data_IF_553522722132
#
_entry.id   IF_553522722132
#
_cell.length_a   1.000
_cell.length_b   1.000
_cell.length_c   1.000
_cell.angle_alpha   90.00
_cell.angle_beta   90.00
_cell.angle_gamma   90.00
#
_symmetry.space_group_name_H-M   'P 1'
#
loop_
_entity.id
_entity.type
_entity.pdbx_description
1 polymer ?
#
# COMPACT_ATOMS: atom_id res chain seq x y z
N UNK A 1 33.92 29.00 -17.69
CA UNK A 1 32.36 28.87 -18.69
C UNK A 1 32.28 27.48 -19.41
N UNK A 2 32.38 27.29 -20.41
CA UNK A 2 32.57 26.51 -21.79
C UNK A 2 32.24 24.87 -21.04
N UNK A 3 33.20 24.75 -20.44
CA UNK A 3 33.44 23.30 -19.86
C UNK A 3 32.67 22.82 -17.97
N UNK A 4 32.24 24.09 -17.76
CA UNK A 4 31.11 23.81 -16.43
C UNK A 4 29.65 23.69 -17.63
N UNK A 5 29.39 24.30 -18.53
CA UNK A 5 27.83 24.37 -19.37
C UNK A 5 28.41 22.46 -19.82
N UNK A 6 29.48 22.25 -20.66
CA UNK A 6 29.35 21.12 -20.75
C UNK A 6 29.60 19.67 -19.61
N UNK A 7 29.77 19.94 -18.35
CA UNK A 7 29.98 19.06 -17.23
C UNK A 7 28.16 19.26 -16.70
N UNK A 8 27.51 20.29 -16.68
CA UNK A 8 26.31 20.58 -15.98
C UNK A 8 25.27 19.88 -17.24
N UNK A 9 25.82 20.07 -18.67
CA UNK A 9 24.97 19.31 -19.29
C UNK A 9 24.53 17.89 -19.55
N UNK A 10 26.02 16.90 -19.55
CA UNK A 10 26.45 15.68 -19.36
C UNK A 10 25.59 15.34 -18.15
N UNK A 11 25.92 16.04 -16.93
CA UNK A 11 25.08 15.75 -15.29
C UNK A 11 23.54 15.52 -16.15
N UNK A 12 22.73 16.62 -16.34
CA UNK A 12 21.42 16.43 -16.82
C UNK A 12 21.17 15.13 -17.43
N UNK A 13 22.24 15.08 -18.96
CA UNK A 13 21.82 13.84 -19.77
C UNK A 13 21.74 12.68 -19.06
N UNK A 14 22.58 13.01 -18.20
CA UNK A 14 23.15 11.47 -17.38
C UNK A 14 21.58 11.13 -16.34
N UNK A 15 21.11 11.93 -15.72
CA UNK A 15 19.98 12.10 -14.97
C UNK A 15 18.66 11.72 -15.75
N UNK A 16 18.87 12.29 -16.69
CA UNK A 16 17.70 11.86 -17.41
C UNK A 16 17.42 10.33 -18.22
N UNK A 17 18.62 10.29 -18.31
CA UNK A 17 18.57 8.85 -18.83
C UNK A 17 18.49 7.47 -18.23
N UNK A 18 18.81 7.61 -16.56
CA UNK A 18 18.99 6.99 -15.21
C UNK A 18 17.02 7.06 -15.49
N UNK A 19 16.46 8.42 -14.96
CA UNK A 19 15.26 8.65 -15.21
C UNK A 19 14.03 7.78 -16.16
N UNK A 20 14.46 7.79 -17.09
CA UNK A 20 13.95 6.93 -18.66
C UNK A 20 14.04 6.10 -18.12
N UNK A 21 15.36 4.78 -18.16
CA UNK A 21 15.64 3.67 -17.86
C UNK A 21 15.09 3.09 -16.72
N UNK A 22 14.98 3.67 -15.44
CA UNK A 22 14.04 3.45 -14.06
C UNK A 22 12.89 3.32 -14.49
N UNK A 23 11.81 4.59 -15.28
CA UNK A 23 10.56 4.90 -15.75
C UNK A 23 9.79 3.44 -16.36
N UNK A 24 10.91 2.93 -17.25
CA UNK A 24 10.60 2.37 -18.42
C UNK A 24 10.25 0.74 -17.85
N UNK A 25 12.00 0.45 -16.75
CA UNK A 25 11.48 -0.79 -16.10
C UNK A 25 10.48 -1.16 -15.37
N UNK A 26 10.22 0.46 -14.02
CA UNK A 26 8.89 0.03 -13.82
C UNK A 26 7.57 -0.54 -14.39
N UNK A 27 7.21 0.27 -15.55
CA UNK A 27 6.28 0.21 -16.32
C UNK A 27 6.34 -1.39 -16.74
N UNK A 28 7.55 -1.60 -17.60
CA UNK A 28 7.37 -3.10 -17.68
C UNK A 28 7.18 -4.39 -16.98
N UNK A 29 7.70 -4.10 -16.05
CA UNK A 29 7.49 -4.59 -14.57
C UNK A 29 6.10 -5.42 -14.19
N UNK A 30 5.69 -3.66 -14.24
CA UNK A 30 4.14 -3.87 -13.77
C UNK A 30 3.23 -4.64 -15.14
N UNK A 31 3.46 -4.37 -16.34
CA UNK A 31 2.78 -4.71 -17.14
C UNK A 31 3.20 -6.35 -17.56
N UNK A 32 4.66 -6.66 -17.23
CA UNK A 32 4.50 -8.08 -17.16
C UNK A 32 3.80 -8.88 -16.04
N UNK A 33 3.75 -7.73 -14.68
CA UNK A 33 3.22 -8.89 -13.44
C UNK A 33 1.53 -8.76 -13.99
N UNK A 34 0.78 -8.24 -14.73
CA UNK A 34 -0.58 -8.37 -14.71
C UNK A 34 -0.59 -9.39 -16.51
N UNK A 35 0.19 -9.39 -17.46
CA UNK A 35 0.28 -10.61 -18.35
C UNK A 35 0.46 -12.15 -17.04
N UNK A 36 1.58 -12.08 -16.35
CA UNK A 36 1.88 -13.00 -15.81
C UNK A 36 0.40 -13.79 -14.78
N UNK A 37 -0.41 -12.82 -14.63
CA UNK A 37 -1.63 -13.34 -13.42
C UNK A 37 -2.75 -13.29 -14.40
N UNK A 38 -3.12 -12.64 -15.39
CA UNK A 38 -3.42 -13.29 -16.67
C UNK A 38 -3.40 -14.54 -17.20
N UNK A 39 -1.74 -14.76 -17.26
CA UNK A 39 -1.43 -16.02 -17.82
C UNK A 39 -1.63 -17.52 -16.68
N UNK A 40 -2.03 -16.83 -15.42
CA UNK A 40 -2.18 -17.83 -14.26
C UNK A 40 -3.24 -18.27 -13.79
N UNK A 41 -4.18 -17.69 -15.15
CA UNK A 41 -5.82 -17.93 -14.86
C UNK A 41 -6.72 -16.35 -13.87
N UNK A 42 -5.73 -15.57 -13.19
CA UNK A 42 -6.46 -14.34 -12.49
C UNK A 42 -6.77 -13.67 -13.62
N UNK A 43 -7.57 -12.85 -13.30
CA UNK A 43 -8.44 -11.48 -13.95
C UNK A 43 -7.19 -10.60 -13.40
N UNK A 44 -7.10 -9.67 -14.11
CA UNK A 44 -6.06 -9.05 -13.87
C UNK A 44 -6.07 -7.46 -14.48
N UNK A 45 -7.05 -6.70 -14.88
CA UNK A 45 -7.60 -5.81 -16.08
C UNK A 45 -6.76 -4.40 -15.02
N UNK A 46 -7.00 -3.42 -15.85
CA UNK A 46 -6.43 -2.19 -15.28
C UNK A 46 -6.91 -1.39 -17.12
N UNK A 47 -7.69 0.03 -17.11
CA UNK A 47 -8.07 1.04 -18.20
C UNK A 47 -6.78 1.59 -18.43
N UNK A 48 -6.25 1.90 -17.56
CA UNK A 48 -4.48 2.56 -17.68
C UNK A 48 -3.71 2.62 -16.99
N UNK A 49 -2.34 2.48 -17.22
CA UNK A 49 -0.84 2.57 -16.60
C UNK A 49 -0.31 3.63 -17.35
N UNK A 50 0.39 4.20 -16.11
CA UNK A 50 1.20 5.45 -16.65
C UNK A 50 2.34 5.50 -15.46
N UNK A 51 3.40 5.64 -15.80
CA UNK A 51 4.77 6.28 -14.93
C UNK A 51 4.85 7.90 -14.80
N UNK A 52 5.00 8.67 -13.97
CA UNK A 52 5.18 10.14 -14.29
C UNK A 52 6.24 10.17 -12.66
N UNK A 53 6.84 11.65 -12.81
CA UNK A 53 7.49 12.13 -11.28
C UNK A 53 8.88 12.93 -11.75
N UNK A 54 8.86 13.08 -13.33
CA UNK A 54 10.38 13.14 -13.70
C UNK A 54 10.77 14.36 -12.85
N UNK A 55 12.26 14.75 -12.55
CA UNK A 55 13.06 13.62 -12.63
C UNK A 55 13.76 12.79 -11.75
N UNK A 56 12.73 13.22 -10.30
CA UNK A 56 13.13 12.82 -9.11
C UNK A 56 12.44 12.08 -8.38
N UNK A 57 11.22 11.76 -9.32
CA UNK A 57 10.13 10.24 -8.57
C UNK A 57 10.07 9.25 -9.55
N UNK A 58 9.41 8.33 -9.34
CA UNK A 58 7.94 7.10 -9.74
C UNK A 58 6.80 7.44 -9.39
N UNK A 59 6.53 7.93 -10.14
CA UNK A 59 4.79 7.91 -9.41
C UNK A 59 3.97 6.91 -10.61
N UNK A 60 3.86 5.70 -10.07
CA UNK A 60 3.22 5.04 -10.71
C UNK A 60 1.66 4.81 -10.48
N UNK A 61 1.01 5.21 -11.42
CA UNK A 61 -0.43 5.48 -11.53
C UNK A 61 -1.52 3.98 -12.19
N UNK A 62 -2.17 3.38 -11.75
CA UNK A 62 -2.88 2.27 -12.42
C UNK A 62 -4.60 2.63 -12.34
N UNK A 63 -5.27 2.98 -13.30
CA UNK A 63 -6.92 2.92 -13.35
C UNK A 63 -7.47 1.70 -13.94
N UNK A 64 -9.20 1.77 -13.34
CA UNK A 64 -9.37 0.89 -13.39
C UNK A 64 -8.70 -0.26 -12.89
N UNK A 65 -8.32 -0.72 -11.87
CA UNK A 65 -8.04 -1.75 -11.47
C UNK A 65 -9.01 -2.95 -10.95
N UNK A 66 -8.88 -3.79 -11.94
CA UNK A 66 -9.63 -5.42 -11.28
C UNK A 66 -9.38 -6.08 -11.23
N UNK A 67 -8.56 -7.07 -10.20
CA UNK A 67 -7.82 -7.89 -10.01
C UNK A 67 -9.08 -8.91 -9.48
N UNK A 68 -9.09 -10.08 -9.80
CA UNK A 68 -9.94 -11.62 -9.08
C UNK A 68 -8.93 -13.01 -9.63
N UNK A 69 -9.13 -13.35 -8.45
CA UNK A 69 -9.03 -15.06 -8.50
C UNK A 69 -10.03 -16.15 -8.60
N UNK A 70 -10.47 -16.34 -9.34
CA UNK A 70 -11.52 -17.26 -9.99
C UNK A 70 -11.48 -18.59 -9.00
N UNK A 71 -10.57 -19.30 -8.63
CA UNK A 71 -10.09 -20.00 -7.98
C UNK A 71 -10.77 -20.06 -6.31
N UNK A 72 -10.07 -19.07 -6.03
CA UNK A 72 -10.26 -18.65 -4.35
C UNK A 72 -11.70 -18.03 -4.34
N UNK A 73 -11.70 -17.19 -5.14
CA UNK A 73 -13.27 -16.05 -5.00
C UNK A 73 -12.79 -15.02 -4.78
N UNK A 74 -11.33 -14.39 -4.31
CA UNK A 74 -11.09 -13.37 -4.43
C UNK A 74 -11.17 -12.11 -4.61
N UNK A 75 -11.44 -10.82 -5.18
CA UNK A 75 -11.47 -10.13 -6.09
C UNK A 75 -11.04 -8.70 -5.29
N UNK A 76 -10.77 -7.71 -5.79
CA UNK A 76 -10.60 -6.44 -5.36
C UNK A 76 -10.50 -5.23 -6.69
N UNK A 77 -11.26 -4.16 -6.70
CA UNK A 77 -11.40 -3.34 -7.14
C UNK A 77 -11.34 -2.30 -7.41
N UNK A 78 -10.63 -1.25 -8.08
CA UNK A 78 -10.69 0.28 -7.24
C UNK A 78 -10.43 1.08 -8.87
N UNK A 79 -11.16 2.75 -8.45
CA UNK A 79 -10.89 3.29 -9.70
C UNK A 79 -9.64 3.52 -9.49
N UNK A 80 -8.43 3.66 -8.39
CA UNK A 80 -7.48 3.78 -8.76
C UNK A 80 -6.31 3.00 -8.16
N UNK A 81 -5.31 2.86 -8.05
CA UNK A 81 -3.93 2.88 -7.09
C UNK A 81 -2.55 3.49 -7.74
N UNK A 82 -1.91 4.06 -7.12
CA UNK A 82 -1.40 4.89 -7.20
C UNK A 82 0.10 4.57 -5.96
N UNK A 83 1.11 4.77 -6.63
CA UNK A 83 2.61 4.03 -5.97
C UNK A 83 3.94 5.17 -6.17
N UNK A 84 4.28 5.36 -4.89
CA UNK A 84 5.30 6.48 -5.40
C UNK A 84 6.33 6.34 -4.60
N UNK A 85 7.63 6.59 -5.17
CA UNK A 85 9.41 6.41 -4.71
C UNK A 85 10.18 7.88 -5.60
N UNK A 86 10.73 7.47 -4.42
CA UNK A 86 11.51 8.71 -4.65
C UNK A 86 12.90 7.79 -5.29
N UNK A 87 13.81 8.88 -6.73
CA UNK A 87 14.30 7.83 -7.86
C UNK A 87 15.61 7.64 -6.50
N UNK A 88 16.66 8.30 -5.79
CA UNK A 88 17.48 8.03 -4.81
C UNK A 88 17.27 7.48 -3.35
N UNK A 89 15.88 6.79 -3.31
CA UNK A 89 14.99 6.36 -2.07
C UNK A 89 14.71 5.24 -2.47
N UNK A 90 14.50 3.57 -3.48
CA UNK A 90 13.36 3.20 -3.97
C UNK A 90 12.93 1.57 -2.42
N UNK A 91 14.04 1.88 -1.39
CA UNK A 91 13.35 1.15 -0.19
C UNK A 91 11.95 2.06 0.69
N UNK A 92 11.96 2.69 -0.11
CA UNK A 92 10.80 3.71 0.30
C UNK A 92 9.66 4.08 -0.46
N UNK A 93 8.56 2.98 -0.30
CA UNK A 93 7.29 3.25 -1.30
C UNK A 93 6.23 3.88 -0.30
N UNK A 94 5.32 4.74 -1.15
CA UNK A 94 4.16 4.96 -0.49
C UNK A 94 2.74 4.53 -1.48
N UNK A 95 1.82 3.76 -1.23
CA UNK A 95 0.73 3.80 -2.13
C UNK A 95 -0.42 4.77 -1.81
N UNK A 96 -1.22 5.32 -2.57
CA UNK A 96 -2.50 5.86 -2.31
C UNK A 96 -3.59 5.09 -3.11
N UNK A 97 -4.61 4.60 -2.12
CA UNK A 97 -5.87 4.71 -2.81
C UNK A 97 -6.96 5.32 -3.07
N UNK A 98 -8.04 4.93 -4.08
CA UNK A 98 -9.06 5.50 -4.29
C UNK A 98 -9.82 5.69 -3.25
N UNK A 99 -10.96 6.68 -2.91
CA UNK A 99 -11.56 6.70 -1.73
C UNK A 99 -12.41 5.63 -1.62
N UNK A 100 -12.88 4.59 -2.73
CA UNK A 100 -14.11 3.88 -2.29
C UNK A 100 -13.38 2.42 -3.67
N UNK A 101 -13.69 1.56 -2.54
CA UNK A 101 -12.94 0.15 -3.37
C UNK A 101 -13.76 -0.85 -2.70
N UNK A 102 -14.17 -2.08 -3.85
CA UNK A 102 -14.71 -3.43 -3.52
C UNK A 102 -14.11 -4.41 -3.07
N UNK A 103 -14.22 -5.20 -2.06
CA UNK A 103 -13.08 -6.12 -1.89
C UNK A 103 -14.38 -7.34 -2.16
N UNK A 104 -14.11 -8.29 -2.94
CA UNK A 104 -14.90 -9.56 -2.93
C UNK A 104 -14.18 -10.60 -2.40
N UNK A 105 -14.93 -11.59 -1.41
CA UNK A 105 -14.45 -12.60 -0.60
C UNK A 105 -15.20 -13.98 -1.23
N UNK A 106 -15.29 -15.55 -0.50
CA UNK A 106 -15.70 -15.97 -1.11
C UNK A 106 -17.58 -16.37 -0.91
N UNK A 107 -17.71 -15.48 0.71
CA UNK A 107 -18.64 -15.24 1.33
C UNK A 107 -19.14 -14.22 0.92
N UNK A 108 -18.65 -13.06 1.09
CA UNK A 108 -19.62 -12.08 0.77
C UNK A 108 -18.40 -10.63 -0.43
N UNK A 109 -18.96 -9.70 -0.76
CA UNK A 109 -18.92 -8.58 -1.17
C UNK A 109 -19.06 -6.89 -0.30
N UNK A 110 -17.66 -6.75 -0.07
CA UNK A 110 -17.40 -5.74 1.16
C UNK A 110 -17.14 -4.23 0.04
N UNK A 111 -17.94 -3.12 0.37
CA UNK A 111 -17.46 -1.63 -0.38
C UNK A 111 -17.18 -1.14 0.59
N UNK A 112 -15.80 -0.93 0.54
CA UNK A 112 -14.79 0.21 1.30
C UNK A 112 -14.59 1.08 0.84
N UNK A 113 -15.44 2.53 1.69
CA UNK A 113 -15.26 3.73 1.18
C UNK A 113 -14.19 4.44 2.64
N UNK A 114 -12.84 5.18 2.51
CA UNK A 114 -11.91 5.87 3.13
C UNK A 114 -11.40 6.58 2.75
N UNK A 115 -11.52 7.55 3.68
CA UNK A 115 -10.79 9.36 3.47
C UNK A 115 -8.96 9.33 3.13
N UNK A 116 -8.56 9.31 2.35
CA UNK A 116 -7.05 9.57 2.63
C UNK A 116 -6.11 7.87 2.45
N UNK A 117 -7.39 6.83 2.25
CA UNK A 117 -6.37 6.03 2.48
C UNK A 117 -5.00 5.62 1.54
N UNK A 118 -3.62 5.43 2.60
CA UNK A 118 -2.67 4.89 2.54
C UNK A 118 -1.80 4.04 2.94
N UNK A 119 -1.14 3.65 2.37
CA UNK A 119 -0.11 2.51 3.01
C UNK A 119 1.25 3.45 2.59
N UNK A 120 2.26 3.24 3.56
CA UNK A 120 3.84 2.97 3.04
C UNK A 120 4.60 2.01 3.81
N UNK A 121 5.56 1.66 2.59
CA UNK A 121 6.29 0.90 2.93
C UNK A 121 8.03 1.22 3.29
N UNK A 122 8.80 0.91 4.53
CA UNK A 122 9.97 1.18 4.34
C UNK A 122 10.71 -0.16 4.69
N UNK A 123 12.21 0.10 3.82
CA UNK A 123 12.90 -1.47 3.65
C UNK A 123 14.02 -0.16 3.95
N UNK A 124 15.44 -1.04 5.55
CA UNK A 124 16.17 -0.87 5.39
C UNK A 124 17.34 -0.53 4.32
N UNK A 125 18.12 0.65 4.26
CA UNK A 125 18.77 0.38 2.88
C UNK A 125 20.44 -0.24 2.62
N UNK A 126 20.15 -1.07 3.24
CA UNK A 126 21.04 -2.48 3.37
C UNK A 126 20.72 -3.30 1.90
N UNK A 127 21.95 -4.06 1.77
CA UNK A 127 21.67 -4.79 0.12
C UNK A 127 20.45 -6.15 0.54
N UNK A 128 20.26 -6.61 1.37
CA UNK A 128 19.16 -7.50 1.53
C UNK A 128 17.74 -6.71 2.18
N UNK A 129 17.63 -5.50 1.66
CA UNK A 129 16.66 -4.79 2.51
C UNK A 129 15.59 -5.41 3.28
N UNK A 130 15.92 -5.41 4.38
CA UNK A 130 15.07 -6.06 5.14
C UNK A 130 13.69 -5.09 5.97
N UNK A 131 12.69 -5.37 6.02
CA UNK A 131 11.82 -4.72 6.13
C UNK A 131 11.52 -3.83 7.64
N UNK A 132 11.74 -2.63 7.50
CA UNK A 132 11.64 -1.77 8.32
C UNK A 132 10.37 -0.98 9.10
N UNK A 133 9.76 -0.65 8.44
CA UNK A 133 8.03 -0.51 8.17
C UNK A 133 6.79 -0.61 7.39
N UNK A 134 5.88 -1.05 7.92
CA UNK A 134 4.85 -1.27 7.22
C UNK A 134 3.58 -0.08 7.74
N UNK A 135 3.42 0.84 7.26
CA UNK A 135 1.93 1.85 7.77
C UNK A 135 0.98 1.62 6.90
N UNK A 136 -0.49 1.23 7.01
CA UNK A 136 -1.61 1.73 6.65
C UNK A 136 -2.23 2.59 7.33
N UNK A 137 -2.76 3.83 6.79
CA UNK A 137 -3.76 4.67 7.65
C UNK A 137 -4.87 5.23 6.73
N UNK A 138 -5.88 5.11 7.30
CA UNK A 138 -6.63 6.31 6.58
C UNK A 138 -7.70 7.03 8.17
N UNK A 139 -8.17 8.33 6.94
CA UNK A 139 -9.38 8.75 8.19
C UNK A 139 -10.56 7.90 7.97
N UNK A 140 -11.73 8.94 8.04
CA UNK A 140 -12.84 8.38 8.26
C UNK A 140 -13.19 7.20 7.21
N UNK A 141 -13.69 6.12 7.40
CA UNK A 141 -14.12 5.02 6.72
C UNK A 141 -14.85 4.05 7.20
N UNK A 142 -15.97 3.98 5.87
CA UNK A 142 -16.71 2.65 6.12
C UNK A 142 -16.23 1.39 5.62
N UNK A 143 -17.15 0.36 5.85
CA UNK A 143 -17.43 -0.79 5.39
C UNK A 143 -18.75 -1.47 5.48
N UNK A 144 -19.08 -1.76 4.29
CA UNK A 144 -20.63 -2.29 3.85
C UNK A 144 -20.67 -3.50 3.42
N UNK A 145 -20.89 -4.29 4.26
CA UNK A 145 -20.97 -5.93 3.42
C UNK A 145 -22.53 -6.28 2.85
N UNK A 146 -22.47 -6.67 1.58
CA UNK A 146 -23.85 -7.41 1.41
C UNK A 146 -24.60 -8.82 2.02
N UNK A 147 -23.78 -8.92 3.39
CA UNK A 147 -23.99 -10.34 4.14
C UNK A 147 -24.71 -9.56 5.14
N UNK A 148 -24.95 -7.78 4.66
CA UNK A 148 -25.70 -6.64 6.48
C UNK A 148 -25.22 -6.39 6.97
N UNK A 149 -23.64 -6.00 7.30
CA UNK A 149 -23.37 -5.56 8.26
C UNK A 149 -22.49 -3.99 8.09
N UNK A 150 -22.46 -3.64 8.56
CA UNK A 150 -21.56 -2.26 8.59
C UNK A 150 -20.82 -1.85 9.20
N UNK A 151 -19.34 -1.68 9.52
CA UNK A 151 -18.09 -0.83 10.25
C UNK A 151 -17.89 0.59 9.96
N UNK A 152 -18.15 1.00 10.81
CA UNK A 152 -17.37 2.60 10.70
C UNK A 152 -16.80 3.20 11.76
N UNK A 153 -15.75 4.08 11.12
CA UNK A 153 -14.93 4.78 12.06
C UNK A 153 -14.21 6.05 11.80
N UNK A 154 -13.22 6.88 12.62
CA UNK A 154 -13.45 8.53 12.12
C UNK A 154 -11.72 8.18 12.01
N UNK A 155 -10.69 7.13 12.39
CA UNK A 155 -9.40 6.35 12.00
C UNK A 155 -9.48 5.47 11.86
N UNK A 156 -8.39 4.75 11.04
CA UNK A 156 -7.84 3.52 11.32
C UNK A 156 -5.86 3.88 11.23
N UNK A 157 -5.65 3.27 12.16
CA UNK A 157 -4.02 2.85 11.94
C UNK A 157 -3.64 1.50 11.85
N UNK A 158 -2.42 1.18 11.05
CA UNK A 158 -2.10 -0.41 11.28
C UNK A 158 -0.45 0.11 11.09
N UNK A 159 0.61 -0.49 11.79
CA UNK A 159 1.76 -0.65 11.53
C UNK A 159 1.92 -1.98 12.66
N UNK A 160 3.38 -1.97 11.26
CA UNK A 160 4.56 -3.43 12.01
C UNK A 160 5.76 -2.51 11.80
N UNK A 161 6.06 -2.34 12.45
CA UNK A 161 7.97 -1.61 12.59
C UNK A 161 8.80 -2.72 13.36
N UNK A 162 10.23 -3.13 12.56
CA UNK A 162 11.40 -3.44 12.91
C UNK A 162 11.48 -2.99 14.54
N UNK A 163 12.01 -4.31 15.56
CA UNK A 163 12.68 -3.38 16.28
C UNK A 163 13.28 -2.27 16.64
N UNK A 164 14.40 -2.52 15.50
CA UNK A 164 15.52 -1.57 15.26
C UNK A 164 15.25 -0.39 14.71
N UNK A 165 13.88 -0.50 14.16
CA UNK A 165 13.31 0.95 13.47
C UNK A 165 12.98 1.69 14.61
N UNK A 166 11.85 0.57 15.41
CA UNK A 166 11.45 2.17 16.67
C UNK A 166 13.10 2.17 17.58
N UNK A 167 13.63 1.87 18.10
CA UNK A 167 14.61 2.11 18.58
C UNK A 167 15.92 3.18 17.99
N UNK A 168 15.90 2.98 16.28
CA UNK A 168 16.51 4.18 15.90
C UNK A 168 15.68 5.44 15.55
N UNK A 169 14.65 5.65 15.59
CA UNK A 169 13.24 6.45 15.74
C UNK A 169 13.48 7.19 16.97
N UNK A 170 13.65 6.66 18.43
CA UNK A 170 13.83 6.77 19.58
C UNK A 170 15.23 6.90 19.94
N UNK A 171 16.25 7.09 19.08
CA UNK A 171 17.62 7.33 19.79
C UNK A 171 18.68 6.74 20.17
N UNK A 172 18.18 5.37 20.55
CA UNK A 172 18.25 4.59 20.98
C UNK A 172 19.49 3.02 20.89
N UNK A 173 20.53 2.92 21.39
CA UNK A 173 21.65 1.98 20.71
C UNK A 173 20.98 0.85 20.14
N UNK A 174 21.78 1.09 18.51
CA UNK A 174 21.68 0.10 17.81
C UNK A 174 21.31 -1.64 18.26
N UNK A 175 20.24 -1.60 18.08
CA UNK A 175 19.80 -3.24 18.08
C UNK A 175 20.39 -4.30 16.95
N UNK A 176 20.84 -5.52 17.37
CA UNK A 176 21.42 -6.50 16.38
C UNK A 176 20.74 -6.38 15.20
N UNK A 177 21.80 -6.07 14.02
CA UNK A 177 21.07 -6.45 12.56
C UNK A 177 20.25 -7.16 12.12
N UNK A 178 20.37 -8.60 12.74
CA UNK A 178 19.34 -9.68 12.69
C UNK A 178 18.21 -9.53 13.14
N UNK A 179 17.77 -8.95 13.94
CA UNK A 179 16.81 -9.17 15.04
C UNK A 179 15.52 -8.92 14.12
N UNK A 180 15.16 -10.01 13.85
CA UNK A 180 13.58 -10.12 12.97
C UNK A 180 12.45 -10.18 14.06
N UNK A 181 12.39 -9.03 15.13
CA UNK A 181 11.66 -8.59 15.54
C UNK A 181 10.51 -7.64 15.41
N UNK A 182 9.15 -7.74 15.49
CA UNK A 182 8.90 -6.42 14.48
C UNK A 182 7.51 -6.05 16.41
N UNK A 183 7.24 -4.62 15.87
CA UNK A 183 5.90 -4.19 16.90
C UNK A 183 4.72 -4.06 16.00
N UNK A 184 3.63 -4.54 15.94
CA UNK A 184 2.45 -4.18 15.54
C UNK A 184 1.74 -3.49 16.27
N UNK A 185 1.34 -2.42 15.81
CA UNK A 185 0.35 -1.89 16.41
C UNK A 185 -1.09 -1.48 15.91
N UNK A 186 -2.42 -1.43 16.42
CA UNK A 186 -3.67 -0.85 15.63
C UNK A 186 -3.68 -0.12 16.55
N UNK A 187 -4.73 0.82 15.94
CA UNK A 187 -5.38 2.32 16.21
C UNK A 187 -6.48 2.44 15.66
N UNK A 188 -7.61 2.69 16.49
CA UNK A 188 -9.05 2.78 15.97
C UNK A 188 -9.56 3.74 17.05
N UNK A 189 -9.82 4.96 15.93
CA UNK A 189 -10.74 6.07 16.18
C UNK A 189 -12.41 5.70 16.53
N UNK A 190 -13.07 5.85 17.40
CA UNK A 190 -14.52 5.54 17.47
C UNK A 190 -14.98 4.73 16.50
N UNK A 191 -14.97 3.41 16.83
CA UNK A 191 -15.04 2.31 16.11
C UNK A 191 -16.55 2.38 16.35
N UNK A 192 -17.36 2.05 15.26
CA UNK A 192 -18.58 1.82 15.51
C UNK A 192 -19.25 0.78 14.67
N UNK A 193 -19.13 -0.65 15.48
CA UNK A 193 -19.79 -2.07 14.28
C UNK A 193 -21.20 -1.90 14.65
N UNK A 194 -21.63 -2.67 13.27
CA UNK A 194 -23.17 -2.48 13.53
C UNK A 194 -23.76 -3.43 14.51
N UNK A 195 -24.61 -2.78 15.36
CA UNK A 195 -25.71 -3.20 16.85
C UNK A 195 -25.87 -4.76 16.41
N UNK A 196 -26.41 -4.67 15.05
CA UNK A 196 -26.76 -6.37 14.99
C UNK A 196 -25.74 -7.39 14.85
N UNK A 197 -25.20 -7.31 14.43
CA UNK A 197 -23.84 -8.36 14.26
C UNK A 197 -23.19 -8.17 15.63
N UNK A 198 -22.99 -7.30 16.73
CA UNK A 198 -22.43 -7.18 17.70
C UNK A 198 -23.67 -8.17 18.57
N UNK A 199 -24.61 -7.79 18.98
CA UNK A 199 -25.65 -8.79 19.70
C UNK A 199 -25.57 -10.21 19.00
N UNK A 200 -25.20 -10.76 17.65
CA UNK A 200 -24.80 -12.13 17.43
C UNK A 200 -23.47 -12.48 17.91
N UNK A 201 -22.18 -11.38 17.29
CA UNK A 201 -21.24 -11.99 18.16
C UNK A 201 -21.66 -12.06 20.12
N UNK A 202 -21.84 -11.20 20.65
CA UNK A 202 -22.42 -11.18 22.30
C UNK A 202 -23.12 -12.32 22.58
N UNK A 203 -23.97 -12.68 21.55
CA UNK A 203 -25.11 -13.75 22.31
C UNK A 203 -24.33 -15.64 21.94
N UNK A 204 -23.48 -15.18 21.16
CA UNK A 204 -22.36 -16.76 20.79
C UNK A 204 -20.92 -16.67 21.74
N UNK A 205 -20.59 -15.62 22.60
CA UNK A 205 -19.26 -15.35 23.02
C UNK A 205 -19.64 -14.58 24.67
N UNK A 206 -19.07 -15.16 25.55
CA UNK A 206 -19.06 -14.86 27.34
C UNK A 206 -18.33 -13.52 26.82
N UNK A 207 -18.25 -12.49 25.89
CA UNK A 207 -17.60 -11.69 26.10
C UNK A 207 -18.23 -10.60 26.41
N UNK A 208 -18.20 -9.30 26.78
CA UNK A 208 -18.83 -8.55 27.49
C UNK A 208 -19.65 -7.28 26.50
N UNK A 209 -20.54 -6.96 26.96
CA UNK A 209 -21.44 -6.11 26.54
C UNK A 209 -20.97 -4.67 25.51
N UNK A 210 -19.69 -4.87 26.40
CA UNK A 210 -18.79 -3.23 25.61
C UNK A 210 -17.23 -3.72 25.40
N UNK A 211 -17.22 -3.29 24.16
CA UNK A 211 -15.65 -2.76 24.00
C UNK A 211 -14.72 -1.95 24.29
#
# INVERSE_FOLDING_TARGET
>A
MRRLIVILVLAVGLWSGYWFAGSSAVQQGIEGWFADQTARGMTAERTALVVQGYPNRFDLRVEGLRLADPQTGFGWQTPFAEVYSMTWKPWHIIAALAPEQVITTPDEEVILRADGLKASLRASPTLDLPLAAVIVESGAFTATSDAGWTVAGVRAAVSLKAVAEVATEAGEPSVAEDDNRYIMVLDLAELAPDPVEMARITAGSDLPPVI
#
